data_IF_557821856347
#
_entry.id   IF_557821856347
#
_cell.length_a   1.000
_cell.length_b   1.000
_cell.length_c   1.000
_cell.angle_alpha   90.00
_cell.angle_beta   90.00
_cell.angle_gamma   90.00
#
_symmetry.space_group_name_H-M   'P 1'
#
loop_
_entity.id
_entity.type
_entity.pdbx_description
1 polymer ?
#
# COMPACT_ATOMS: atom_id res chain seq x y z
N UNK A 1 -46.50 72.39 -70.82
CA UNK A 1 -48.28 71.69 -71.21
C UNK A 1 -47.99 71.17 -69.67
N UNK A 2 -49.09 71.19 -68.97
CA UNK A 2 -50.31 70.08 -68.83
C UNK A 2 -49.67 68.92 -67.99
N UNK A 3 -49.99 68.63 -66.61
CA UNK A 3 -51.28 68.51 -65.83
C UNK A 3 -51.02 67.86 -64.78
N UNK A 4 -51.10 67.67 -63.81
CA UNK A 4 -52.60 67.49 -62.81
C UNK A 4 -52.05 66.28 -61.83
N UNK A 5 -52.56 66.76 -60.57
CA UNK A 5 -53.16 65.93 -59.48
C UNK A 5 -52.91 64.33 -59.44
N UNK A 6 -52.97 63.91 -57.99
CA UNK A 6 -54.06 63.95 -57.43
C UNK A 6 -53.22 63.04 -56.08
N UNK A 7 -53.52 64.00 -54.95
CA UNK A 7 -53.56 63.31 -53.86
C UNK A 7 -54.32 62.60 -53.12
N UNK A 8 -54.09 61.41 -52.14
CA UNK A 8 -54.97 60.47 -51.72
C UNK A 8 -54.01 59.89 -50.68
N UNK A 9 -53.90 60.67 -49.46
CA UNK A 9 -54.56 59.94 -47.93
C UNK A 9 -54.16 58.40 -47.79
N UNK A 10 -53.12 59.00 -46.18
CA UNK A 10 -53.12 58.20 -45.18
C UNK A 10 -54.20 57.08 -45.07
N UNK A 11 -53.84 55.73 -44.30
CA UNK A 11 -53.62 55.94 -43.08
C UNK A 11 -52.48 55.22 -41.95
N UNK A 12 -51.79 55.67 -41.46
CA UNK A 12 -51.17 55.23 -40.14
C UNK A 12 -51.91 53.96 -39.65
N UNK A 13 -50.63 53.05 -39.54
CA UNK A 13 -50.92 51.92 -39.19
C UNK A 13 -49.33 51.75 -38.37
N UNK A 14 -49.33 52.06 -37.18
CA UNK A 14 -48.50 52.05 -36.40
C UNK A 14 -48.23 50.17 -35.60
N UNK A 15 -47.62 49.82 -36.29
CA UNK A 15 -47.01 48.49 -35.71
C UNK A 15 -45.88 48.45 -34.78
N UNK A 16 -46.56 48.35 -33.60
CA UNK A 16 -45.57 48.43 -32.42
C UNK A 16 -45.23 47.14 -32.89
N UNK A 17 -43.91 46.84 -33.09
CA UNK A 17 -42.92 45.48 -32.86
C UNK A 17 -42.62 45.76 -31.65
N UNK A 18 -43.16 44.97 -30.67
CA UNK A 18 -42.62 44.76 -29.60
C UNK A 18 -41.60 43.52 -29.88
N UNK A 19 -40.30 44.07 -30.01
CA UNK A 19 -38.52 43.00 -30.05
C UNK A 19 -38.90 42.75 -28.23
N UNK A 20 -39.24 41.34 -27.97
CA UNK A 20 -39.00 40.52 -27.04
C UNK A 20 -37.20 40.28 -26.94
N UNK A 21 -36.90 41.35 -26.55
CA UNK A 21 -35.42 40.94 -25.97
C UNK A 21 -35.67 39.94 -25.33
N UNK A 22 -35.43 38.07 -25.53
CA UNK A 22 -35.11 37.16 -24.98
C UNK A 22 -34.06 37.82 -24.20
N UNK A 23 -33.79 37.96 -22.67
CA UNK A 23 -32.62 38.10 -22.24
C UNK A 23 -32.34 36.52 -21.90
N UNK A 24 -31.47 35.90 -22.86
CA UNK A 24 -30.66 34.69 -22.58
C UNK A 24 -30.58 34.86 -20.67
N UNK A 25 -30.81 34.07 -19.85
CA UNK A 25 -30.33 33.52 -19.02
C UNK A 25 -28.87 33.35 -18.77
N UNK A 26 -28.34 33.46 -18.14
CA UNK A 26 -26.59 32.92 -18.52
C UNK A 26 -27.05 31.64 -17.61
N UNK A 27 -26.85 30.40 -18.56
CA UNK A 27 -26.87 28.92 -18.52
C UNK A 27 -25.76 29.47 -16.99
N UNK A 28 -25.91 28.59 -15.74
CA UNK A 28 -25.14 28.25 -14.83
C UNK A 28 -24.09 27.07 -15.07
N UNK A 29 -23.21 27.86 -16.05
CA UNK A 29 -22.39 26.51 -16.16
C UNK A 29 -21.61 26.02 -15.20
N UNK A 30 -22.12 25.47 -14.28
CA UNK A 30 -21.61 24.56 -13.31
C UNK A 30 -20.50 23.84 -13.48
N UNK A 31 -18.76 25.33 -13.36
CA UNK A 31 -17.64 24.64 -13.92
C UNK A 31 -17.35 23.50 -12.66
N UNK A 32 -17.76 22.14 -12.92
CA UNK A 32 -17.32 21.01 -12.09
C UNK A 32 -15.57 21.73 -12.16
N UNK A 33 -15.48 22.03 -10.67
CA UNK A 33 -13.99 21.90 -10.64
C UNK A 33 -13.43 21.02 -10.56
N UNK A 34 -12.32 20.64 -11.56
CA UNK A 34 -11.70 19.74 -11.18
C UNK A 34 -10.98 19.68 -9.96
N UNK A 35 -11.43 18.31 -9.51
CA UNK A 35 -10.51 18.28 -7.96
C UNK A 35 -9.05 18.76 -7.65
N UNK A 36 -8.75 19.58 -7.38
CA UNK A 36 -6.75 19.41 -6.97
C UNK A 36 -6.55 18.32 -6.24
N UNK A 37 -5.71 17.68 -7.05
CA UNK A 37 -5.31 16.45 -6.06
C UNK A 37 -4.59 16.61 -5.56
N UNK A 38 -5.43 16.01 -3.90
CA UNK A 38 -4.56 16.36 -2.54
C UNK A 38 -3.47 15.46 -2.90
N UNK A 39 -2.21 15.97 -2.52
CA UNK A 39 -0.88 15.53 -2.84
C UNK A 39 -0.98 14.72 -1.43
N UNK A 40 -1.73 13.26 -1.16
CA UNK A 40 -1.42 12.35 0.08
C UNK A 40 -0.15 12.76 0.42
N UNK A 41 0.11 12.98 1.90
CA UNK A 41 1.32 13.00 2.49
C UNK A 41 1.79 11.28 2.67
N UNK A 42 3.11 11.38 2.54
CA UNK A 42 4.04 9.41 2.72
C UNK A 42 3.53 9.57 4.01
N UNK A 43 2.85 8.09 3.97
CA UNK A 43 2.30 6.93 5.09
C UNK A 43 3.70 6.64 5.90
N UNK A 44 3.14 6.09 7.19
CA UNK A 44 4.04 5.53 7.72
C UNK A 44 3.56 4.04 8.74
N UNK A 45 3.64 2.67 8.08
CA UNK A 45 3.07 1.52 8.90
C UNK A 45 3.56 1.65 10.58
N UNK A 46 4.01 2.69 11.00
CA UNK A 46 4.60 3.03 12.62
C UNK A 46 5.79 1.79 12.86
N UNK A 47 6.21 2.27 13.86
CA UNK A 47 7.23 1.08 14.20
C UNK A 47 6.70 0.16 15.42
N UNK A 48 7.30 -0.52 15.33
CA UNK A 48 7.14 -2.22 15.96
C UNK A 48 8.17 -2.93 16.75
N UNK A 49 8.21 -2.73 18.10
CA UNK A 49 9.36 -4.15 18.15
C UNK A 49 8.45 -5.19 19.37
N UNK A 50 9.06 -6.64 19.07
CA UNK A 50 8.90 -7.46 19.84
C UNK A 50 10.23 -8.15 20.52
N UNK A 51 9.97 -8.64 21.70
CA UNK A 51 10.84 -9.54 22.35
C UNK A 51 10.14 -11.14 23.02
N UNK A 52 11.29 -11.57 22.71
CA UNK A 52 10.61 -13.14 23.60
C UNK A 52 11.46 -14.39 23.53
N UNK A 53 11.30 -15.02 25.05
CA UNK A 53 12.68 -16.08 25.10
C UNK A 53 12.26 -17.09 24.86
N UNK A 54 12.97 -17.93 24.39
CA UNK A 54 13.01 -18.99 23.35
C UNK A 54 13.83 -20.71 23.74
N UNK A 55 13.28 -21.67 24.13
CA UNK A 55 13.86 -22.86 24.10
C UNK A 55 14.08 -23.70 23.00
N UNK A 56 15.79 -23.40 22.93
CA UNK A 56 16.52 -23.91 21.50
C UNK A 56 17.93 -24.54 21.68
N UNK A 57 18.08 -25.90 21.51
CA UNK A 57 19.28 -26.68 21.60
C UNK A 57 19.64 -26.64 22.62
N UNK A 58 18.77 -27.12 23.80
CA UNK A 58 18.79 -26.84 25.49
C UNK A 58 19.12 -25.67 26.10
N UNK A 59 18.95 -24.11 25.42
CA UNK A 59 19.30 -23.55 26.28
C UNK A 59 18.09 -22.15 26.30
N UNK A 60 18.27 -21.11 26.69
CA UNK A 60 17.32 -20.34 26.30
C UNK A 60 17.92 -19.19 25.69
N UNK A 61 17.50 -18.89 24.51
CA UNK A 61 17.82 -17.51 23.89
C UNK A 61 16.70 -16.38 23.46
N UNK A 62 17.42 -15.12 23.61
CA UNK A 62 16.21 -14.21 23.99
C UNK A 62 16.48 -13.56 22.27
N UNK A 63 15.16 -13.33 21.61
CA UNK A 63 15.13 -13.06 20.29
C UNK A 63 14.51 -11.40 20.27
N UNK A 64 14.76 -10.70 20.02
CA UNK A 64 14.42 -8.97 19.54
C UNK A 64 14.65 -8.73 18.42
N UNK A 65 13.24 -8.40 17.52
CA UNK A 65 12.62 -7.77 16.15
C UNK A 65 12.04 -6.72 16.78
N UNK A 66 12.90 -5.76 15.70
CA UNK A 66 12.00 -4.34 15.46
C UNK A 66 12.36 -4.18 13.82
N UNK A 67 10.99 -3.60 14.07
CA UNK A 67 10.65 -2.96 12.65
C UNK A 67 10.78 -1.12 12.46
N UNK A 68 11.14 -0.73 11.78
CA UNK A 68 11.11 0.93 11.66
C UNK A 68 11.33 1.24 10.23
N UNK A 69 10.06 2.57 10.25
CA UNK A 69 10.30 2.96 8.55
C UNK A 69 11.34 4.05 8.76
N UNK A 70 12.44 3.79 7.38
CA UNK A 70 13.24 4.21 7.24
C UNK A 70 13.17 5.42 5.99
N UNK A 71 13.15 6.41 6.05
CA UNK A 71 13.24 7.79 5.46
C UNK A 71 14.65 7.26 3.95
N UNK A 72 15.24 6.38 4.32
CA UNK A 72 16.64 6.42 3.01
C UNK A 72 16.49 5.40 1.68
N UNK A 73 15.30 4.75 2.57
CA UNK A 73 14.75 3.58 1.41
C UNK A 73 13.78 4.31 0.02
N UNK A 74 13.83 3.82 -0.65
CA UNK A 74 12.75 3.97 -1.62
C UNK A 74 11.37 3.88 -1.37
N UNK A 75 10.17 4.65 -1.99
CA UNK A 75 9.09 4.83 -1.19
C UNK A 75 8.61 3.03 -1.49
N UNK A 76 7.47 2.35 -0.82
CA UNK A 76 6.59 1.77 -0.95
C UNK A 76 5.64 2.07 -1.38
N UNK A 77 4.61 1.63 -2.05
CA UNK A 77 3.22 1.76 -2.35
C UNK A 77 1.99 0.74 -2.48
N UNK A 78 0.72 1.05 -1.97
CA UNK A 78 -0.33 0.04 -1.86
C UNK A 78 -1.35 0.02 -2.89
N UNK A 79 -2.61 -1.08 -3.06
CA UNK A 79 -2.80 -0.99 -4.21
C UNK A 79 -3.46 -0.04 -5.20
N UNK A 80 -3.82 1.01 -4.55
CA UNK A 80 -4.22 2.28 -4.68
C UNK A 80 -3.50 3.24 -4.90
N UNK A 81 -2.32 3.28 -4.98
CA UNK A 81 -0.72 4.19 -5.41
C UNK A 81 -0.58 5.06 -4.17
N UNK A 82 -1.23 4.97 -3.01
CA UNK A 82 -0.41 5.68 -1.75
C UNK A 82 0.66 5.56 -1.35
N UNK A 83 1.74 6.35 -0.88
CA UNK A 83 3.11 5.94 -0.57
C UNK A 83 3.26 5.62 0.86
N UNK A 84 4.15 5.15 1.39
CA UNK A 84 4.63 5.06 2.45
C UNK A 84 6.09 5.00 2.63
N UNK A 85 6.73 5.17 3.59
CA UNK A 85 8.57 4.79 3.78
C UNK A 85 7.91 3.26 3.96
N UNK A 86 9.27 2.73 3.47
CA UNK A 86 9.50 1.14 3.69
C UNK A 86 10.40 0.79 4.90
N UNK A 87 10.39 -0.29 5.31
CA UNK A 87 10.52 -0.66 6.51
C UNK A 87 12.43 -1.49 6.69
N UNK A 88 13.24 -0.98 7.96
CA UNK A 88 14.43 -1.77 8.04
C UNK A 88 13.46 -3.14 9.31
N UNK A 89 14.11 -4.09 9.38
CA UNK A 89 13.69 -4.96 10.54
C UNK A 89 14.91 -5.60 10.95
N UNK A 90 15.19 -5.31 11.99
CA UNK A 90 16.84 -5.81 12.83
C UNK A 90 16.36 -6.93 13.52
N UNK A 91 16.61 -7.48 13.45
CA UNK A 91 16.82 -9.32 14.32
C UNK A 91 17.89 -9.44 14.91
N UNK A 92 17.55 -9.46 16.43
CA UNK A 92 18.81 -9.42 17.42
C UNK A 92 18.34 -10.69 18.28
N UNK A 93 19.58 -11.85 18.16
CA UNK A 93 19.42 -13.24 18.60
C UNK A 93 20.59 -13.42 20.01
N UNK A 94 20.06 -13.49 21.18
CA UNK A 94 21.51 -13.71 22.56
C UNK A 94 21.42 -15.02 22.52
N UNK A 95 22.38 -15.20 23.09
CA UNK A 95 22.71 -16.14 24.07
C UNK A 95 22.33 -16.07 25.42
N UNK A 96 21.86 -16.94 26.05
CA UNK A 96 22.34 -17.30 27.51
C UNK A 96 22.82 -16.43 28.58
N UNK A 97 24.20 -16.45 27.87
CA UNK A 97 25.36 -15.31 28.36
C UNK A 97 25.00 -13.93 28.14
N UNK A 98 24.18 -13.58 27.58
CA UNK A 98 23.88 -12.28 26.92
C UNK A 98 24.52 -11.81 25.66
N UNK A 99 25.69 -13.07 25.36
CA UNK A 99 26.46 -12.29 23.81
C UNK A 99 25.65 -12.81 22.68
N UNK A 100 25.60 -12.09 21.79
CA UNK A 100 25.68 -11.94 20.65
C UNK A 100 25.33 -13.41 19.90
N UNK A 101 24.88 -14.05 18.63
CA UNK A 101 24.71 -14.94 18.36
C UNK A 101 24.18 -14.89 17.25
N UNK A 102 22.66 -13.92 16.40
CA UNK A 102 23.03 -13.26 15.01
C UNK A 102 22.31 -11.97 15.17
N UNK A 103 22.74 -10.91 14.77
CA UNK A 103 22.67 -9.64 14.31
C UNK A 103 22.28 -9.53 12.95
N UNK A 104 20.67 -9.35 12.33
CA UNK A 104 20.77 -8.88 11.01
C UNK A 104 19.80 -7.93 11.13
N UNK A 105 19.90 -7.20 9.46
CA UNK A 105 18.70 -5.96 9.32
C UNK A 105 18.60 -6.21 8.30
N UNK A 106 16.98 -6.48 7.98
CA UNK A 106 16.69 -6.97 6.64
C UNK A 106 16.01 -5.60 6.05
N UNK A 107 15.87 -5.31 4.85
CA UNK A 107 15.23 -4.22 3.79
C UNK A 107 14.42 -5.10 2.73
N UNK A 108 13.32 -4.74 2.07
CA UNK A 108 12.75 -5.50 1.23
C UNK A 108 13.57 -5.68 -0.04
N UNK A 109 14.76 -5.12 0.09
CA UNK A 109 15.61 -5.68 -1.08
C UNK A 109 16.29 -7.23 -0.71
N UNK A 110 15.97 -7.56 0.51
CA UNK A 110 16.83 -9.03 0.53
C UNK A 110 15.96 -10.20 0.67
N UNK A 111 14.76 -9.81 -0.03
CA UNK A 111 13.63 -10.64 -0.53
C UNK A 111 13.39 -10.48 -1.75
N UNK A 112 13.43 -9.46 -2.68
CA UNK A 112 13.87 -9.61 -3.83
C UNK A 112 13.47 -10.65 -4.56
N UNK A 113 13.90 -11.72 -4.89
CA UNK A 113 14.37 -12.72 -5.41
C UNK A 113 12.86 -13.26 -5.45
N UNK A 114 12.15 -13.43 -4.69
CA UNK A 114 10.74 -13.95 -4.21
C UNK A 114 9.46 -12.72 -4.36
N UNK A 115 9.69 -11.59 -4.70
CA UNK A 115 8.70 -11.01 -4.42
C UNK A 115 8.61 -10.41 -5.95
N UNK A 116 7.44 -10.97 -6.97
CA UNK A 116 7.40 -10.44 -8.43
C UNK A 116 5.75 -9.27 -8.42
N UNK A 117 5.81 -8.82 -9.59
CA UNK A 117 4.73 -8.39 -9.45
C UNK A 117 4.22 -6.85 -8.73
N UNK A 118 3.16 -6.59 -8.65
CA UNK A 118 2.17 -5.42 -7.35
C UNK A 118 3.17 -5.39 -6.14
N UNK A 119 3.84 -6.64 -5.47
CA UNK A 119 4.07 -7.05 -3.91
C UNK A 119 5.67 -6.21 -4.46
N UNK A 120 6.33 -6.33 -5.54
CA UNK A 120 7.30 -5.99 -5.96
C UNK A 120 7.51 -3.81 -5.46
N UNK A 121 6.72 -3.38 -5.47
CA UNK A 121 5.88 -2.02 -5.07
C UNK A 121 5.65 -1.86 -3.49
N UNK A 122 5.39 -2.76 -2.58
CA UNK A 122 4.78 -3.00 -1.64
C UNK A 122 6.10 -2.59 -0.84
N UNK A 123 5.83 -2.95 0.79
CA UNK A 123 6.95 -2.86 1.80
C UNK A 123 7.14 -4.01 2.76
N UNK A 124 8.14 -4.21 3.05
CA UNK A 124 8.95 -5.41 4.11
C UNK A 124 8.05 -5.08 5.21
N UNK A 125 6.70 -5.46 5.09
CA UNK A 125 5.65 -5.91 6.47
C UNK A 125 6.13 -5.91 7.71
N UNK A 126 6.91 -6.77 7.83
CA UNK A 126 7.45 -7.69 9.05
C UNK A 126 8.11 -8.94 8.82
N UNK A 127 9.06 -9.19 10.09
CA UNK A 127 9.50 -10.05 10.47
C UNK A 127 8.60 -11.07 11.52
N UNK A 128 8.40 -11.66 12.18
CA UNK A 128 8.13 -12.51 13.24
C UNK A 128 8.65 -13.84 13.53
N UNK A 129 9.00 -14.58 15.08
CA UNK A 129 9.29 -15.60 15.35
C UNK A 129 7.96 -16.34 15.37
N UNK A 130 7.94 -17.47 14.38
CA UNK A 130 6.93 -19.06 14.20
C UNK A 130 7.92 -19.69 15.34
N UNK A 131 8.88 -20.86 14.85
CA UNK A 131 9.26 -21.44 16.20
C UNK A 131 10.65 -22.30 15.85
N UNK A 132 10.75 -22.51 17.12
CA UNK A 132 12.36 -23.53 17.17
C UNK A 132 11.80 -24.95 16.04
N UNK A 133 12.65 -25.28 15.23
CA UNK A 133 12.15 -26.19 14.37
C UNK A 133 13.87 -27.30 14.28
N UNK A 134 14.20 -28.67 15.34
CA UNK A 134 14.87 -29.03 15.21
C UNK A 134 16.56 -28.11 15.34
N UNK A 135 17.18 -27.99 14.28
CA UNK A 135 18.55 -27.59 14.72
C UNK A 135 18.15 -25.66 14.26
N UNK A 136 17.21 -25.49 13.83
CA UNK A 136 17.17 -23.85 12.70
C UNK A 136 15.88 -23.51 13.63
N UNK A 137 15.75 -22.25 13.93
CA UNK A 137 14.79 -20.74 14.03
C UNK A 137 14.23 -20.72 12.87
N UNK A 138 12.98 -20.63 12.78
CA UNK A 138 12.12 -20.68 12.21
C UNK A 138 11.58 -19.03 12.20
N UNK A 139 11.55 -18.33 11.50
CA UNK A 139 10.60 -16.55 11.04
C UNK A 139 9.31 -16.95 9.96
N UNK A 140 8.50 -16.21 10.44
CA UNK A 140 7.51 -16.01 8.97
C UNK A 140 7.57 -14.42 8.86
N UNK A 141 8.14 -14.02 7.50
CA UNK A 141 8.34 -12.83 6.50
C UNK A 141 7.48 -12.57 6.16
N UNK A 142 7.09 -11.24 5.38
CA UNK A 142 6.32 -11.11 4.60
C UNK A 142 6.48 -9.79 3.81
N UNK A 143 6.61 -9.22 2.14
CA UNK A 143 6.66 -8.23 1.76
C UNK A 143 4.78 -7.88 0.77
N UNK A 144 4.73 -6.85 0.75
CA UNK A 144 3.45 -7.04 -0.09
C UNK A 144 2.62 -5.02 0.51
N UNK A 145 1.35 -5.18 0.50
CA UNK A 145 0.80 -3.67 0.51
C UNK A 145 1.23 -3.16 2.18
N UNK A 146 1.55 -1.83 2.22
CA UNK A 146 1.67 -1.59 3.34
C UNK A 146 0.42 -0.84 4.28
N UNK A 147 -0.78 -1.06 3.13
CA UNK A 147 -2.15 -0.87 3.45
C UNK A 147 -2.57 -1.65 4.83
N UNK A 148 -3.02 -1.39 6.12
CA UNK A 148 -3.38 -2.25 6.77
C UNK A 148 -4.74 -2.82 7.14
N UNK A 149 -5.30 -2.86 5.77
CA UNK A 149 -6.60 -3.11 5.27
C UNK A 149 -6.49 -4.15 4.29
N UNK A 150 -5.52 -4.49 3.39
CA UNK A 150 -5.18 -5.21 2.29
C UNK A 150 -4.39 -6.69 2.69
N UNK A 151 -4.49 -7.50 2.10
CA UNK A 151 -4.42 -9.04 2.56
C UNK A 151 -3.58 -8.99 1.25
N UNK A 152 -2.83 -8.25 0.55
CA UNK A 152 -1.98 -8.19 -0.41
C UNK A 152 -0.75 -8.21 -0.12
N UNK A 153 -0.24 -9.49 -0.06
CA UNK A 153 1.46 -10.20 0.69
C UNK A 153 2.11 -11.10 -0.27
N UNK A 154 3.12 -11.31 -0.43
CA UNK A 154 3.85 -12.39 -0.38
C UNK A 154 4.41 -13.29 1.13
N UNK A 155 4.12 -14.25 1.29
CA UNK A 155 4.40 -14.99 2.53
C UNK A 155 5.99 -15.58 2.21
N UNK A 156 6.77 -15.58 3.62
CA UNK A 156 7.81 -15.61 3.35
C UNK A 156 8.62 -16.39 4.29
N UNK A 157 9.75 -17.30 4.47
CA UNK A 157 10.36 -17.86 5.33
C UNK A 157 11.83 -17.54 5.57
N UNK A 158 12.38 -17.59 7.13
CA UNK A 158 13.40 -16.74 7.32
C UNK A 158 13.66 -17.98 8.15
N UNK A 159 14.97 -18.67 8.24
CA UNK A 159 15.36 -19.69 8.76
C UNK A 159 16.98 -19.06 9.60
N UNK A 160 17.15 -19.42 10.80
CA UNK A 160 18.23 -19.43 11.19
C UNK A 160 19.00 -20.50 12.24
N UNK A 161 20.22 -21.16 11.10
CA UNK A 161 20.46 -22.24 11.89
C UNK A 161 21.61 -22.12 13.11
N UNK A 162 21.68 -23.33 13.73
CA UNK A 162 22.79 -23.39 14.99
C UNK A 162 24.02 -22.67 14.97
N UNK A 163 24.24 -23.03 13.40
CA UNK A 163 25.52 -21.69 13.02
C UNK A 163 25.68 -20.49 12.85
N UNK A 164 24.32 -20.35 13.12
CA UNK A 164 23.97 -18.52 12.55
C UNK A 164 23.85 -18.02 11.12
N UNK A 165 23.78 -19.34 10.56
CA UNK A 165 23.38 -18.85 9.12
C UNK A 165 22.03 -18.54 8.72
N UNK A 166 21.89 -17.60 8.14
CA UNK A 166 20.37 -17.15 7.01
C UNK A 166 20.24 -17.52 5.98
N UNK A 167 18.94 -17.95 5.85
CA UNK A 167 18.44 -18.35 5.09
C UNK A 167 16.83 -17.95 4.45
N UNK A 168 16.43 -17.16 3.24
CA UNK A 168 15.15 -16.82 2.94
C UNK A 168 14.78 -17.79 1.86
N UNK A 169 13.19 -18.33 1.99
CA UNK A 169 12.29 -19.03 1.25
C UNK A 169 10.81 -18.64 1.37
N UNK A 170 10.62 -18.84 -0.11
CA UNK A 170 9.14 -19.37 -0.14
C UNK A 170 8.14 -19.42 1.30
N UNK A 171 7.60 -19.30 1.50
CA UNK A 171 6.26 -20.43 2.57
C UNK A 171 5.75 -20.96 1.47
N UNK A 172 5.50 -22.48 1.27
CA UNK A 172 4.62 -23.07 0.93
C UNK A 172 3.58 -24.09 1.43
N UNK A 173 3.81 -23.53 2.82
CA UNK A 173 3.32 -24.48 3.87
C UNK A 173 1.78 -24.35 3.98
N UNK A 174 1.28 -22.55 3.58
CA UNK A 174 -0.01 -21.85 3.48
C UNK A 174 -1.22 -22.51 2.98
N UNK A 175 -0.19 -23.31 1.80
CA UNK A 175 -1.49 -23.77 -0.07
C UNK A 175 -1.80 -25.53 1.34
N UNK A 176 -1.39 -25.90 2.30
CA UNK A 176 -1.86 -27.37 2.76
C UNK A 176 -2.56 -27.28 3.76
N UNK A 177 -3.62 -26.30 4.22
CA UNK A 177 -4.01 -26.35 5.00
C UNK A 177 -5.85 -26.81 4.76
N UNK A 178 -5.99 -26.97 3.67
CA UNK A 178 -7.12 -26.74 3.43
C UNK A 178 -7.72 -27.34 2.36
N UNK A 179 -6.93 -28.76 2.16
CA UNK A 179 -7.84 -30.08 1.74
C UNK A 179 -7.67 -31.35 2.15
N UNK A 180 -7.71 -31.34 3.74
CA UNK A 180 -7.91 -32.57 4.71
C UNK A 180 -9.12 -32.64 5.29
N UNK A 181 -10.38 -32.10 4.94
CA UNK A 181 -11.33 -32.65 5.43
C UNK A 181 -12.80 -33.01 4.67
N UNK A 182 -12.56 -34.03 4.06
CA UNK A 182 -13.86 -34.14 3.42
C UNK A 182 -13.67 -36.09 2.25
N UNK A 183 -13.55 -36.66 3.56
CA UNK A 183 -13.95 -38.27 3.16
C UNK A 183 -14.00 -39.00 4.41
N UNK A 184 -15.26 -39.13 5.20
CA UNK A 184 -15.68 -39.87 6.12
C UNK A 184 -16.75 -39.90 5.74
N UNK A 185 -17.81 -40.77 4.85
CA UNK A 185 -19.21 -41.33 5.05
C UNK A 185 -19.38 -43.15 4.47
#
# INVERSE_FOLDING_TARGET
MKRKHLAIALPLAMLLAMSCKEEKKPENIIVKKTPVAVKKSVQSMGDNAAERDVEWLGATYHIRIERKADKSLSLAKDGQGNKYYDNRVSLLITRPDGSEFVRRTFSKSDFASYVKGSNSEGALLGIVFDRADGETLRFAASVGSPDRMSDEYVPLVLTVSRTGGVKISEDTQLDTGSDEEEEEV
#
